data_IF_969857991868
#
_entry.id   IF_969857991868
#
_cell.length_a   1.000
_cell.length_b   1.000
_cell.length_c   1.000
_cell.angle_alpha   90.00
_cell.angle_beta   90.00
_cell.angle_gamma   90.00
#
_symmetry.space_group_name_H-M   'P 1'
#
loop_
_entity.id
_entity.type
_entity.pdbx_description
1 polymer ?
#
# COMPACT_ATOMS: atom_id res chain seq x y z
N UNK A 1 31.88 70.36 0.54
CA UNK A 1 30.35 70.29 0.94
C UNK A 1 30.21 68.79 1.14
N UNK A 2 29.70 68.99 2.42
CA UNK A 2 29.58 67.33 3.42
C UNK A 2 28.78 66.85 2.93
N UNK A 3 28.53 65.38 2.40
CA UNK A 3 28.20 64.19 2.13
C UNK A 3 26.77 64.01 3.21
N UNK A 4 25.39 64.17 2.96
CA UNK A 4 24.66 63.65 4.12
C UNK A 4 24.46 62.18 4.23
N UNK A 5 24.98 61.76 5.66
CA UNK A 5 24.77 60.25 5.57
C UNK A 5 23.15 60.17 5.75
N UNK A 6 22.88 59.45 4.68
CA UNK A 6 21.60 58.57 4.33
C UNK A 6 20.94 57.70 5.39
N UNK A 7 20.00 57.93 6.07
CA UNK A 7 19.84 56.98 7.55
C UNK A 7 19.55 55.85 6.97
N UNK A 8 20.26 54.84 7.54
CA UNK A 8 19.61 53.02 7.01
C UNK A 8 18.14 52.80 6.61
N UNK A 9 17.21 53.81 7.40
CA UNK A 9 15.87 53.97 6.68
C UNK A 9 15.69 54.19 5.93
N UNK A 10 16.04 55.48 5.59
CA UNK A 10 16.06 56.09 4.14
C UNK A 10 16.24 55.60 2.93
N UNK A 11 17.19 54.75 3.29
CA UNK A 11 18.14 54.17 1.50
C UNK A 11 17.13 52.84 2.22
N UNK A 12 16.30 52.05 3.12
CA UNK A 12 15.62 51.05 2.85
C UNK A 12 14.60 51.69 2.25
N UNK A 13 14.12 52.67 2.09
CA UNK A 13 12.38 53.55 1.72
C UNK A 13 13.03 53.55 0.09
N UNK A 14 13.92 54.22 -0.26
CA UNK A 14 14.39 54.63 -1.33
C UNK A 14 15.31 53.25 -2.21
N UNK A 15 14.90 52.13 -2.17
CA UNK A 15 15.83 51.09 -2.16
C UNK A 15 14.56 50.50 -3.32
N UNK A 16 15.47 50.30 -4.31
CA UNK A 16 14.69 49.58 -5.54
C UNK A 16 13.59 48.28 -5.26
N UNK A 17 14.16 47.41 -4.12
CA UNK A 17 13.08 46.61 -3.81
C UNK A 17 12.76 46.94 -2.19
N UNK A 18 12.62 47.85 -1.90
CA UNK A 18 11.92 48.78 -0.64
C UNK A 18 10.14 49.02 -1.01
N UNK A 19 9.53 49.27 0.18
CA UNK A 19 8.27 49.07 0.36
C UNK A 19 7.36 50.05 -0.54
N UNK A 20 7.97 50.88 -0.82
CA UNK A 20 7.74 51.87 -2.23
C UNK A 20 7.53 50.93 -3.10
N UNK A 21 7.84 50.12 -3.59
CA UNK A 21 8.03 49.20 -4.84
C UNK A 21 6.78 47.25 -4.37
N UNK A 22 6.48 47.36 -5.47
CA UNK A 22 5.62 46.33 -5.80
C UNK A 22 6.65 44.99 -5.02
N UNK A 23 7.52 44.94 -5.56
CA UNK A 23 9.12 43.94 -5.19
C UNK A 23 9.12 43.74 -3.69
N UNK A 24 8.15 44.58 -2.93
CA UNK A 24 8.29 44.42 -1.55
C UNK A 24 7.26 43.66 -0.61
N UNK A 25 5.86 43.95 -1.34
CA UNK A 25 4.51 43.64 -1.28
C UNK A 25 4.13 42.61 -1.53
N UNK A 26 4.36 42.23 -2.92
CA UNK A 26 4.08 40.85 -3.61
C UNK A 26 4.78 39.58 -2.67
N UNK A 27 6.13 39.69 -2.42
CA UNK A 27 6.75 38.78 -1.62
C UNK A 27 6.06 38.66 -0.46
N UNK A 28 5.49 39.58 0.41
CA UNK A 28 5.08 39.92 1.77
C UNK A 28 3.59 39.41 1.47
N UNK A 29 3.18 39.38 0.65
CA UNK A 29 1.65 38.62 0.60
C UNK A 29 2.12 37.09 0.31
N UNK A 30 2.52 36.23 -0.43
CA UNK A 30 2.90 35.45 -0.55
C UNK A 30 3.74 34.76 0.91
N UNK A 31 4.33 35.46 1.45
CA UNK A 31 4.44 35.05 3.06
C UNK A 31 3.31 33.65 3.60
N UNK A 32 1.78 34.68 2.73
CA UNK A 32 0.81 33.73 3.30
C UNK A 32 0.84 32.31 2.64
N UNK A 33 1.42 32.24 1.53
CA UNK A 33 1.11 31.13 1.76
C UNK A 33 1.99 29.86 2.48
N UNK A 34 3.33 30.25 2.69
CA UNK A 34 4.33 29.38 3.84
C UNK A 34 3.56 29.74 4.97
N UNK A 35 2.69 30.18 5.52
CA UNK A 35 2.04 30.16 6.54
C UNK A 35 1.07 28.83 6.31
N UNK A 36 0.11 29.06 5.29
CA UNK A 36 -0.60 28.30 5.11
C UNK A 36 -0.36 26.76 4.85
N UNK A 37 0.85 26.60 3.98
CA UNK A 37 1.49 25.74 4.15
C UNK A 37 1.86 24.87 5.46
N UNK A 38 2.45 25.42 6.15
CA UNK A 38 3.14 25.32 7.45
C UNK A 38 1.73 24.71 8.36
N UNK A 39 0.76 25.28 8.15
CA UNK A 39 -0.37 24.94 8.49
C UNK A 39 -1.12 23.42 8.22
N UNK A 40 -0.78 23.36 7.08
CA UNK A 40 -1.30 22.10 5.77
C UNK A 40 -0.34 20.62 6.65
N UNK A 41 0.56 20.90 7.29
CA UNK A 41 1.25 19.71 7.70
C UNK A 41 0.68 19.24 8.47
N UNK A 42 -0.14 19.85 9.54
CA UNK A 42 -1.10 18.92 10.34
C UNK A 42 -2.41 18.40 10.00
N UNK A 43 -2.42 18.11 8.52
CA UNK A 43 -3.91 17.65 7.71
C UNK A 43 -3.04 16.53 7.58
N UNK A 44 -4.42 15.27 7.66
CA UNK A 44 -3.28 13.82 7.08
C UNK A 44 -3.08 13.31 6.15
N UNK A 45 -2.48 12.76 5.34
CA UNK A 45 -1.74 12.51 4.59
C UNK A 45 -2.79 12.30 3.34
N UNK A 46 -3.76 11.66 3.95
CA UNK A 46 -5.09 10.73 2.34
C UNK A 46 -5.70 11.98 2.04
N UNK A 47 -5.64 13.40 2.32
CA UNK A 47 -5.85 14.60 1.47
C UNK A 47 -5.16 15.55 0.99
N UNK A 48 -4.23 15.01 0.96
CA UNK A 48 -2.70 15.82 -0.25
C UNK A 48 -2.62 15.77 -1.14
N UNK A 49 -2.87 16.57 -2.24
CA UNK A 49 -2.97 16.15 -3.36
C UNK A 49 -1.24 16.02 -3.82
N UNK A 50 -0.98 15.33 -4.30
CA UNK A 50 0.31 14.34 -4.83
C UNK A 50 0.79 15.73 -6.20
N UNK A 51 -0.04 15.57 -6.86
CA UNK A 51 0.25 16.34 -8.34
C UNK A 51 0.53 18.09 -7.79
N UNK A 52 -0.53 18.49 -7.11
CA UNK A 52 -0.24 19.77 -6.35
C UNK A 52 0.77 20.40 -5.26
N UNK A 53 1.35 19.17 -4.81
CA UNK A 53 2.64 19.44 -3.92
C UNK A 53 3.56 19.20 -4.71
N UNK A 54 3.91 18.26 -5.75
CA UNK A 54 4.85 18.45 -6.93
C UNK A 54 5.03 19.40 -7.62
N UNK A 55 3.98 19.80 -8.04
CA UNK A 55 3.90 21.51 -8.78
C UNK A 55 4.61 22.57 -7.98
N UNK A 56 4.10 22.66 -6.80
CA UNK A 56 4.58 23.67 -6.33
C UNK A 56 5.95 23.24 -5.33
N UNK A 57 6.47 21.76 -5.47
CA UNK A 57 7.90 22.15 -4.97
C UNK A 57 9.13 21.88 -6.40
N UNK A 58 8.30 21.65 -7.41
CA UNK A 58 9.36 22.38 -8.97
C UNK A 58 8.94 23.39 -9.10
N UNK A 59 8.37 24.41 -8.66
CA UNK A 59 8.62 25.66 -9.31
C UNK A 59 8.65 26.61 -8.23
N UNK A 60 8.87 25.87 -6.87
CA UNK A 60 9.94 26.66 -5.81
C UNK A 60 11.52 26.54 -5.91
N UNK A 61 11.97 25.72 -6.43
CA UNK A 61 13.13 25.51 -6.58
C UNK A 61 13.31 26.34 -7.55
N UNK A 62 12.70 26.21 -9.13
CA UNK A 62 13.11 26.91 -10.25
C UNK A 62 13.08 28.77 -9.63
N UNK A 63 11.98 29.02 -9.34
CA UNK A 63 11.70 30.59 -9.25
C UNK A 63 12.66 31.01 -8.03
N UNK A 64 12.84 29.90 -7.39
CA UNK A 64 14.34 30.26 -6.02
C UNK A 64 15.90 30.89 -6.89
N UNK A 65 15.92 29.96 -7.65
CA UNK A 65 17.17 30.39 -8.50
C UNK A 65 16.84 31.40 -9.40
N UNK A 66 15.93 31.50 -10.09
CA UNK A 66 15.70 33.17 -11.03
C UNK A 66 15.12 34.38 -10.52
N UNK A 67 14.90 34.34 -8.94
CA UNK A 67 14.88 35.77 -8.51
C UNK A 67 16.32 36.23 -7.58
N UNK A 68 17.07 35.43 -8.32
CA UNK A 68 18.21 36.23 -7.60
C UNK A 68 19.26 36.37 -9.14
N UNK A 69 18.88 35.77 -10.36
CA UNK A 69 19.60 36.37 -11.63
C UNK A 69 18.19 37.53 -12.46
N UNK A 70 17.57 37.64 -11.73
CA UNK A 70 16.64 39.02 -12.22
C UNK A 70 17.12 40.32 -11.53
N UNK A 71 17.73 41.30 -12.38
CA UNK A 71 18.22 42.57 -11.86
C UNK A 71 17.09 43.32 -11.50
N UNK A 72 16.33 44.29 -10.14
CA UNK A 72 17.46 44.18 -9.47
C UNK A 72 16.64 42.38 -8.64
N UNK A 73 18.32 41.75 -8.01
CA UNK A 73 17.72 41.52 -7.21
C UNK A 73 16.87 40.73 -6.13
N UNK A 74 16.23 40.10 -5.64
CA UNK A 74 14.63 40.05 -5.00
C UNK A 74 15.37 38.80 -3.53
N UNK A 75 15.72 38.87 -2.71
CA UNK A 75 15.95 37.67 -1.63
C UNK A 75 15.09 37.68 -0.90
N UNK A 76 13.93 38.59 -0.55
CA UNK A 76 12.68 38.29 -0.19
C UNK A 76 11.96 37.08 -0.83
N UNK A 77 11.71 37.71 -2.37
CA UNK A 77 11.59 36.69 -3.52
C UNK A 77 11.72 34.86 -3.47
N UNK A 78 13.15 35.19 -3.33
CA UNK A 78 13.46 33.89 -2.87
C UNK A 78 13.35 33.22 -1.72
N UNK A 79 13.51 33.71 -1.18
CA UNK A 79 12.85 33.40 0.64
C UNK A 79 12.24 32.75 0.58
N UNK A 80 10.86 33.16 0.34
CA UNK A 80 9.22 32.81 0.15
C UNK A 80 9.51 31.46 -0.77
N UNK A 81 9.82 31.52 -1.90
CA UNK A 81 9.82 30.30 -2.69
C UNK A 81 10.58 29.33 -2.46
N UNK A 82 11.81 29.46 -1.69
CA UNK A 82 12.66 28.33 -1.24
C UNK A 82 11.80 28.08 -0.23
N UNK A 83 11.04 28.68 0.63
CA UNK A 83 10.34 27.91 1.80
C UNK A 83 9.53 27.16 1.50
N UNK A 84 8.17 27.66 0.36
CA UNK A 84 7.17 26.78 -0.60
C UNK A 84 7.96 25.74 -0.92
N UNK A 85 8.67 25.70 -1.46
CA UNK A 85 9.27 24.23 -2.51
C UNK A 85 10.20 23.51 -1.28
N UNK A 86 9.87 23.82 0.20
CA UNK A 86 10.54 23.13 1.15
C UNK A 86 9.27 22.50 2.13
N UNK A 87 8.59 23.12 2.12
CA UNK A 87 7.05 22.46 2.79
C UNK A 87 6.46 21.86 2.02
N UNK A 88 6.56 21.85 0.38
CA UNK A 88 5.28 21.00 -0.39
C UNK A 88 6.60 19.76 -0.72
N UNK A 89 7.94 19.83 -0.17
CA UNK A 89 8.68 18.50 -0.66
C UNK A 89 8.73 17.77 0.69
N UNK A 90 8.33 18.23 1.62
CA UNK A 90 8.26 17.71 3.38
C UNK A 90 6.49 16.95 3.38
N UNK A 91 5.85 17.55 2.34
CA UNK A 91 4.80 16.63 2.18
C UNK A 91 4.71 15.88 1.42
N UNK A 92 5.42 15.87 0.70
CA UNK A 92 5.08 14.56 -0.65
C UNK A 92 5.95 13.79 -0.16
N UNK A 93 7.36 13.95 1.35
CA UNK A 93 8.25 12.59 1.63
C UNK A 93 7.04 12.26 2.71
N UNK A 94 6.17 12.91 3.49
CA UNK A 94 4.98 12.19 4.56
C UNK A 94 4.66 10.87 3.32
N UNK A 95 3.60 11.49 2.15
CA UNK A 95 2.98 10.88 1.10
C UNK A 95 3.83 9.36 0.80
N UNK A 96 5.03 9.98 0.18
CA UNK A 96 6.15 8.20 0.05
C UNK A 96 6.54 7.34 1.28
N UNK A 97 6.07 8.07 2.45
CA UNK A 97 6.21 7.42 3.70
C UNK A 97 5.33 6.49 4.19
N UNK A 98 4.17 6.94 3.33
CA UNK A 98 2.58 6.21 4.08
C UNK A 98 2.17 4.90 3.55
N UNK A 99 1.73 4.22 4.20
CA UNK A 99 0.99 3.03 3.89
C UNK A 99 -0.13 3.40 3.29
N UNK A 100 0.14 2.85 1.92
CA UNK A 100 -1.53 2.50 1.13
C UNK A 100 -2.45 1.69 2.07
N UNK A 101 -3.47 2.74 2.45
CA UNK A 101 -5.04 3.24 3.44
C UNK A 101 -5.45 1.85 1.85
N UNK A 102 -6.01 0.84 2.16
CA UNK A 102 -6.59 0.15 0.87
C UNK A 102 -8.04 0.30 2.07
N UNK A 103 -9.41 1.20 1.29
CA UNK A 103 -10.57 1.60 1.90
C UNK A 103 -11.19 0.04 1.85
N UNK A 104 -11.39 -0.36 2.45
CA UNK A 104 -12.48 -1.38 2.74
C UNK A 104 -13.86 -1.32 2.00
N UNK A 105 -13.97 -0.83 0.54
CA UNK A 105 -14.96 -1.09 0.09
C UNK A 105 -14.90 -1.88 -0.73
N UNK A 106 -16.26 -2.77 -1.47
CA UNK A 106 -16.26 -3.84 -2.74
C UNK A 106 -15.53 -3.39 -3.57
N UNK A 107 -15.81 -2.03 -4.30
CA UNK A 107 -15.24 -2.28 -5.77
C UNK A 107 -13.56 -1.96 -5.21
N UNK A 108 -12.67 -1.26 -4.27
CA UNK A 108 -11.42 -1.61 -4.07
C UNK A 108 -10.57 -3.13 -4.02
N UNK A 109 -11.87 -3.77 -2.83
CA UNK A 109 -11.34 -4.91 -2.41
C UNK A 109 -11.47 -6.15 -4.05
N UNK A 110 -12.35 -5.86 -4.91
CA UNK A 110 -12.71 -6.44 -6.37
C UNK A 110 -11.17 -6.71 -6.98
N UNK A 111 -10.88 -5.26 -7.51
CA UNK A 111 -9.51 -4.39 -7.54
C UNK A 111 -8.45 -5.00 -7.12
N UNK A 112 -8.45 -5.39 -6.05
CA UNK A 112 -7.44 -5.81 -5.46
C UNK A 112 -7.53 -7.33 -5.59
N UNK A 113 -8.27 -8.04 -6.39
CA UNK A 113 -8.34 -9.54 -6.64
C UNK A 113 -9.27 -10.12 -5.28
N UNK A 114 -9.80 -9.67 -4.32
CA UNK A 114 -10.36 -9.96 -3.23
C UNK A 114 -11.78 -9.96 -3.22
N UNK A 115 -12.28 -10.19 -2.25
CA UNK A 115 -13.94 -10.18 -2.05
C UNK A 115 -14.33 -10.06 -0.74
N UNK A 116 -15.31 -9.04 -0.89
CA UNK A 116 -16.04 -8.40 0.50
C UNK A 116 -17.44 -9.63 0.94
N UNK A 117 -17.35 -10.31 1.34
CA UNK A 117 -18.38 -11.40 1.83
C UNK A 117 -19.11 -10.83 2.95
N UNK A 118 -19.19 -11.40 4.19
CA UNK A 118 -19.77 -10.65 5.46
C UNK A 118 -18.96 -9.79 5.78
N UNK A 119 -18.18 -9.66 5.74
CA UNK A 119 -16.57 -8.37 6.17
C UNK A 119 -16.37 -9.20 7.42
N UNK A 120 -16.86 -10.29 7.23
CA UNK A 120 -15.53 -10.95 8.39
C UNK A 120 -13.90 -11.22 8.29
N UNK A 121 -13.33 -9.96 9.17
CA UNK A 121 -12.11 -10.10 8.00
C UNK A 121 -11.44 -10.66 9.60
N UNK A 122 -10.35 -11.78 8.55
CA UNK A 122 -9.37 -12.08 9.25
C UNK A 122 -8.30 -11.88 9.53
N UNK A 123 -7.46 -11.26 10.76
CA UNK A 123 -6.19 -11.19 10.58
C UNK A 123 -4.61 -11.68 10.95
N UNK A 124 -4.14 -12.10 10.28
CA UNK A 124 -2.85 -12.91 10.17
C UNK A 124 -1.43 -11.57 10.62
N UNK A 125 -0.76 -12.58 11.78
CA UNK A 125 0.27 -11.74 11.58
C UNK A 125 1.52 -12.56 11.04
N UNK A 126 3.05 -11.66 10.99
CA UNK A 126 4.04 -12.67 10.65
C UNK A 126 4.78 -13.91 11.11
N UNK A 127 4.35 -14.07 12.46
CA UNK A 127 4.39 -15.29 13.27
C UNK A 127 3.67 -16.46 12.85
N UNK A 128 2.65 -15.86 12.44
CA UNK A 128 1.23 -17.41 11.39
C UNK A 128 1.91 -17.77 10.31
N UNK A 129 2.37 -19.19 10.48
CA UNK A 129 1.76 -19.58 8.83
C UNK A 129 1.13 -19.75 8.09
N UNK A 130 1.02 -18.80 7.49
CA UNK A 130 0.13 -18.62 6.06
C UNK A 130 -0.83 -20.02 5.73
N UNK A 131 0.49 -20.83 5.30
CA UNK A 131 0.41 -22.26 4.24
C UNK A 131 -0.68 -23.06 5.16
N UNK A 132 -0.60 -23.31 6.69
CA UNK A 132 -1.20 -23.61 7.58
C UNK A 132 -2.60 -23.23 8.29
N UNK A 133 -2.53 -22.11 8.02
CA UNK A 133 -3.63 -21.38 8.16
C UNK A 133 -4.82 -21.62 7.30
N UNK A 134 -4.28 -21.73 5.55
CA UNK A 134 -5.24 -21.49 4.55
C UNK A 134 -5.62 -23.09 4.82
N UNK A 135 -4.64 -23.96 4.85
CA UNK A 135 -4.67 -25.47 4.97
C UNK A 135 -6.00 -25.59 5.74
N UNK A 136 -6.03 -24.92 7.10
CA UNK A 136 -7.53 -24.98 7.88
C UNK A 136 -8.56 -25.41 7.30
N UNK A 137 -8.61 -24.38 6.58
CA UNK A 137 -10.11 -23.80 6.12
C UNK A 137 -10.26 -24.55 4.88
N UNK A 138 -9.49 -26.05 4.29
CA UNK A 138 -9.89 -26.50 3.50
C UNK A 138 -10.67 -27.74 3.89
N UNK A 139 -10.41 -28.69 4.97
CA UNK A 139 -11.15 -29.81 5.71
C UNK A 139 -12.49 -29.02 5.74
N UNK A 140 -12.90 -28.01 6.25
CA UNK A 140 -13.96 -27.58 6.92
C UNK A 140 -14.79 -27.50 5.02
N UNK A 141 -14.54 -26.73 4.01
CA UNK A 141 -15.04 -27.01 2.91
C UNK A 141 -15.39 -28.24 2.44
N UNK A 142 -14.64 -29.24 2.54
CA UNK A 142 -14.28 -30.64 2.51
C UNK A 142 -15.86 -31.44 3.08
N UNK A 143 -15.61 -30.78 4.56
CA UNK A 143 -16.50 -31.03 5.22
C UNK A 143 -17.91 -30.99 4.87
N UNK A 144 -18.41 -29.63 4.62
CA UNK A 144 -19.45 -29.00 4.54
C UNK A 144 -20.02 -28.86 3.05
N UNK A 145 -19.30 -29.66 2.37
CA UNK A 145 -19.67 -30.17 1.26
C UNK A 145 -20.64 -31.11 0.59
N UNK A 146 -22.32 -30.52 0.25
CA UNK A 146 -23.17 -31.20 -0.08
C UNK A 146 -23.06 -32.60 -0.53
N UNK A 147 -21.79 -32.81 -1.64
CA UNK A 147 -21.36 -33.86 -2.48
C UNK A 147 -22.15 -33.88 -3.65
N UNK A 148 -23.44 -33.05 -4.25
CA UNK A 148 -24.11 -32.90 -5.25
C UNK A 148 -23.06 -32.72 -6.78
N UNK A 149 -22.65 -31.70 -7.30
CA UNK A 149 -21.65 -31.47 -7.73
C UNK A 149 -20.05 -32.00 -7.95
N UNK A 150 -19.88 -33.03 -9.13
CA UNK A 150 -18.84 -33.94 -9.18
C UNK A 150 -17.17 -32.84 -8.92
N UNK A 151 -17.49 -31.42 -9.56
CA UNK A 151 -15.74 -30.60 -8.99
C UNK A 151 -16.35 -30.49 -7.63
N UNK A 152 -17.16 -30.07 -7.17
CA UNK A 152 -16.95 -29.53 -5.63
C UNK A 152 -16.97 -30.77 -4.90
N UNK A 153 -17.03 -31.94 -4.89
CA UNK A 153 -17.57 -33.17 -3.98
C UNK A 153 -15.63 -33.49 -4.39
N UNK A 154 -15.30 -33.72 -5.33
CA UNK A 154 -14.01 -34.49 -6.00
C UNK A 154 -12.57 -33.57 -5.31
N UNK A 155 -13.23 -32.24 -6.53
CA UNK A 155 -12.51 -31.18 -5.97
C UNK A 155 -11.76 -30.75 -4.73
N UNK A 156 -12.89 -30.24 -3.94
CA UNK A 156 -12.79 -30.03 -2.22
C UNK A 156 -11.81 -31.10 -1.47
N UNK A 157 -12.06 -32.35 -2.10
CA UNK A 157 -11.12 -33.68 -1.41
C UNK A 157 -9.86 -33.38 -1.56
N UNK A 158 -9.70 -33.10 -3.07
CA UNK A 158 -8.51 -32.88 -4.19
C UNK A 158 -7.59 -31.73 -3.01
N UNK A 159 -8.40 -30.88 -2.65
CA UNK A 159 -7.55 -29.16 -2.08
C UNK A 159 -7.26 -29.90 -1.14
N UNK A 160 -7.69 -30.24 -0.09
CA UNK A 160 -7.46 -30.91 1.23
C UNK A 160 -6.64 -31.73 1.37
N UNK A 161 -6.60 -32.93 0.63
CA UNK A 161 -5.42 -33.60 0.38
C UNK A 161 -4.35 -33.13 -0.20
N UNK A 162 -4.29 -32.09 -1.06
CA UNK A 162 -2.91 -31.29 -1.77
C UNK A 162 -2.67 -30.39 -0.60
N UNK A 163 -3.19 -29.51 -0.04
CA UNK A 163 -3.15 -28.67 1.20
C UNK A 163 -2.30 -29.45 2.43
N UNK A 164 -2.75 -30.55 2.88
CA UNK A 164 -1.90 -31.58 3.84
C UNK A 164 -0.29 -31.69 3.21
N UNK A 165 -0.21 -31.91 1.99
CA UNK A 165 0.87 -32.21 2.09
C UNK A 165 1.93 -30.88 1.74
N UNK A 166 1.58 -29.84 1.68
CA UNK A 166 2.03 -28.64 1.37
C UNK A 166 2.17 -28.36 2.92
N UNK A 167 1.56 -28.48 3.74
CA UNK A 167 1.80 -28.56 5.25
C UNK A 167 2.91 -29.57 5.51
N UNK A 168 2.64 -30.48 5.21
CA UNK A 168 3.77 -31.35 5.90
C UNK A 168 5.31 -31.20 4.79
N UNK A 169 5.18 -30.77 3.62
CA UNK A 169 6.10 -30.08 3.14
C UNK A 169 7.13 -31.48 2.04
N UNK A 170 6.15 -32.33 1.88
CA UNK A 170 6.53 -33.63 0.78
C UNK A 170 5.68 -33.38 -0.32
N UNK A 171 5.01 -32.27 -0.37
CA UNK A 171 4.53 -32.16 -2.01
C UNK A 171 5.77 -31.04 -2.96
N UNK A 172 5.34 -31.65 -4.28
CA UNK A 172 6.22 -31.36 -5.39
C UNK A 172 6.08 -29.76 -5.79
N UNK A 173 7.39 -28.97 -6.32
CA UNK A 173 6.97 -27.36 -7.30
C UNK A 173 5.99 -27.86 -7.89
N UNK A 174 5.91 -28.64 -9.17
CA UNK A 174 4.88 -28.61 -9.77
C UNK A 174 3.16 -28.94 -9.32
N UNK A 175 3.33 -29.25 -7.95
CA UNK A 175 1.62 -29.10 -7.00
C UNK A 175 1.12 -27.80 -7.43
N UNK A 176 2.08 -26.75 -7.12
CA UNK A 176 0.97 -25.14 -7.34
C UNK A 176 0.44 -25.42 -8.46
N UNK A 177 0.75 -25.77 -9.26
CA UNK A 177 0.61 -25.38 -11.07
C UNK A 177 -0.31 -26.17 -10.82
N UNK A 178 -0.60 -27.34 -10.49
CA UNK A 178 -1.55 -28.59 -10.39
C UNK A 178 -2.89 -28.25 -9.73
N UNK A 179 -2.27 -27.51 -8.46
CA UNK A 179 -3.72 -27.28 -7.53
C UNK A 179 -4.35 -26.12 -7.92
N UNK A 180 -3.70 -24.90 -8.39
CA UNK A 180 -4.35 -23.67 -8.98
C UNK A 180 -4.85 -24.26 -10.04
N UNK A 181 -4.62 -25.15 -11.17
CA UNK A 181 -5.63 -25.43 -12.11
C UNK A 181 -6.65 -26.17 -11.55
N UNK A 182 -6.76 -26.93 -10.45
CA UNK A 182 -7.73 -27.58 -10.15
C UNK A 182 -8.96 -26.26 -9.85
N UNK A 183 -8.02 -25.16 -8.74
CA UNK A 183 -9.16 -24.38 -8.49
C UNK A 183 -9.89 -23.63 -9.53
N UNK A 184 -9.45 -23.66 -10.38
CA UNK A 184 -10.24 -23.21 -11.81
C UNK A 184 -11.51 -23.82 -12.28
N UNK A 185 -10.87 -25.18 -12.51
CA UNK A 185 -11.78 -26.59 -12.40
C UNK A 185 -13.20 -26.35 -11.67
N UNK A 186 -12.68 -25.72 -10.54
CA UNK A 186 -13.88 -25.99 -9.80
C UNK A 186 -15.04 -24.79 -9.76
N UNK A 187 -14.40 -23.48 -10.22
CA UNK A 187 -14.88 -21.87 -10.31
C UNK A 187 -15.75 -22.12 -11.29
N UNK A 188 -16.95 -21.75 -11.25
CA UNK A 188 -18.05 -21.76 -12.28
C UNK A 188 -18.51 -22.95 -12.74
N UNK A 189 -18.16 -24.15 -12.39
CA UNK A 189 -18.67 -25.29 -13.07
C UNK A 189 -19.39 -26.16 -11.51
N UNK A 190 -19.64 -25.41 -10.92
CA UNK A 190 -20.50 -26.07 -9.76
C UNK A 190 -22.04 -25.71 -9.88
N UNK A 191 -22.94 -25.95 -9.12
CA UNK A 191 -24.59 -25.54 -8.39
C UNK A 191 -24.37 -24.84 -7.91
N UNK A 192 -23.69 -24.45 -7.28
CA UNK A 192 -23.62 -23.33 -6.08
C UNK A 192 -22.16 -22.82 -5.76
N UNK A 193 -21.96 -21.46 -5.23
CA UNK A 193 -20.43 -20.67 -4.62
C UNK A 193 -19.98 -21.39 -3.53
N UNK A 194 -20.14 -22.64 -3.06
CA UNK A 194 -19.21 -22.93 -2.16
C UNK A 194 -18.22 -23.50 -2.59
N UNK A 195 -17.95 -23.80 -3.51
CA UNK A 195 -16.65 -24.54 -4.82
C UNK A 195 -15.78 -23.19 -4.70
N UNK A 196 -16.66 -22.38 -5.24
CA UNK A 196 -15.66 -20.55 -5.58
C UNK A 196 -15.52 -20.37 -3.94
N UNK A 197 -16.05 -20.44 -3.19
CA UNK A 197 -15.45 -20.03 -1.37
C UNK A 197 -14.10 -21.31 -0.90
N UNK A 198 -14.39 -22.66 -1.67
CA UNK A 198 -13.22 -23.33 -1.08
C UNK A 198 -11.87 -22.95 -2.54
N UNK A 199 -12.47 -22.62 -3.54
CA UNK A 199 -11.32 -22.23 -4.58
C UNK A 199 -10.44 -20.90 -4.03
N UNK A 200 -10.95 -20.17 -3.83
CA UNK A 200 -10.32 -18.68 -3.77
C UNK A 200 -9.04 -18.75 -2.45
N UNK A 201 -9.30 -19.00 -1.43
CA UNK A 201 -8.14 -18.46 -0.56
C UNK A 201 -6.82 -19.32 -0.80
N UNK A 202 -7.20 -20.53 -1.52
CA UNK A 202 -6.24 -21.50 -2.35
C UNK A 202 -5.38 -20.39 -3.59
N UNK A 203 -6.38 -19.81 -4.27
CA UNK A 203 -5.50 -18.91 -4.85
C UNK A 203 -5.36 -17.84 -4.81
N UNK A 204 -5.60 -17.03 -3.86
CA UNK A 204 -5.21 -15.98 -2.82
C UNK A 204 -4.04 -16.32 -2.08
N UNK A 205 -3.63 -17.49 -1.72
CA UNK A 205 -2.47 -17.97 -1.55
C UNK A 205 -1.26 -18.23 -2.23
N UNK A 206 -1.84 -18.86 -3.39
CA UNK A 206 -0.45 -18.28 -4.39
C UNK A 206 -0.11 -17.77 -4.95
N UNK A 207 -1.42 -16.52 -5.14
CA UNK A 207 -1.35 -15.12 -6.30
C UNK A 207 0.06 -14.36 -5.36
N UNK A 208 -0.09 -14.34 -3.58
CA UNK A 208 0.74 -13.41 -3.00
C UNK A 208 1.61 -14.32 -2.13
N UNK A 209 2.02 -15.21 -2.23
CA UNK A 209 3.03 -16.03 -0.82
C UNK A 209 3.04 -17.67 -1.85
N UNK A 210 3.47 -17.67 -3.26
CA UNK A 210 3.84 -18.83 -4.10
C UNK A 210 5.65 -18.43 -3.74
N UNK A 211 6.40 -17.77 -3.69
CA UNK A 211 7.28 -17.49 -3.01
C UNK A 211 7.64 -18.25 -1.62
N UNK A 212 6.58 -17.74 -1.28
CA UNK A 212 7.13 -18.74 0.36
C UNK A 212 6.84 -20.53 0.21
N UNK A 213 5.48 -20.76 -0.12
CA UNK A 213 5.02 -22.28 -0.65
C UNK A 213 6.35 -22.76 -1.15
N UNK A 214 7.06 -21.89 -2.16
CA UNK A 214 8.53 -22.64 -3.13
C UNK A 214 9.20 -22.90 -1.80
N UNK A 215 9.87 -21.98 -0.97
CA UNK A 215 11.05 -22.21 -0.52
C UNK A 215 10.50 -23.54 0.92
N UNK A 216 9.24 -23.08 1.23
CA UNK A 216 9.48 -24.42 2.48
C UNK A 216 9.05 -26.16 1.78
N UNK A 217 9.23 -25.87 -0.03
CA UNK A 217 9.33 -27.24 -0.24
C UNK A 217 10.99 -27.32 -0.58
N UNK A 218 11.60 -26.37 -0.89
CA UNK A 218 13.08 -26.39 -1.12
C UNK A 218 13.79 -26.79 0.12
N UNK A 219 12.79 -26.83 1.16
CA UNK A 219 13.56 -26.74 2.39
C UNK A 219 14.36 -25.73 2.79
N UNK A 220 14.33 -24.77 2.48
CA UNK A 220 14.43 -23.55 3.03
C UNK A 220 13.50 -22.78 4.66
N UNK A 221 13.67 -23.02 5.35
CA UNK A 221 12.56 -22.88 6.22
C UNK A 221 12.90 -21.03 6.72
N UNK A 222 12.38 -20.67 6.17
CA UNK A 222 12.31 -19.13 5.98
C UNK A 222 11.29 -18.58 7.03
N UNK A 223 11.70 -18.41 7.70
CA UNK A 223 10.97 -17.80 9.48
C UNK A 223 10.08 -18.62 9.57
N UNK A 224 10.36 -19.79 10.09
CA UNK A 224 9.61 -21.22 11.01
C UNK A 224 10.01 -20.47 12.46
N UNK A 225 9.07 -19.34 13.23
CA UNK A 225 8.52 -19.34 14.63
C UNK A 225 7.55 -20.54 14.32
N UNK A 226 8.18 -21.89 14.66
CA UNK A 226 6.96 -22.48 14.54
C UNK A 226 6.65 -23.25 16.10
N UNK A 227 5.88 -22.71 16.80
CA UNK A 227 4.92 -23.21 17.58
C UNK A 227 4.47 -24.88 17.32
N UNK A 228 6.29 -25.55 17.41
CA UNK A 228 6.39 -27.12 16.75
C UNK A 228 5.27 -28.08 18.15
N UNK A 229 4.00 -27.41 17.86
CA UNK A 229 2.65 -28.64 18.97
C UNK A 229 1.96 -28.46 18.10
N UNK A 230 1.38 -27.49 17.28
CA UNK A 230 0.40 -27.68 16.40
C UNK A 230 0.59 -28.74 15.19
N UNK A 231 0.26 -29.62 15.26
CA UNK A 231 0.14 -30.83 14.40
C UNK A 231 -1.27 -30.62 13.81
N UNK A 232 -1.04 -30.19 12.65
CA UNK A 232 -1.86 -30.69 11.59
C UNK A 232 -2.57 -32.23 11.71
N UNK A 233 -3.68 -32.28 12.57
CA UNK A 233 -4.18 -33.30 12.39
C UNK A 233 -5.18 -33.17 11.23
N UNK A 234 -4.99 -34.07 10.27
CA UNK A 234 -5.92 -34.12 9.19
C UNK A 234 -7.26 -34.85 10.12
N UNK A 235 -8.40 -33.98 9.91
CA UNK A 235 -9.63 -34.96 10.65
C UNK A 235 -9.84 -36.23 9.75
N UNK A 236 -9.97 -37.56 10.51
CA UNK A 236 -10.16 -38.58 10.32
C UNK A 236 -11.40 -38.58 8.77
N UNK A 237 -10.01 -39.23 7.64
CA UNK A 237 -10.97 -39.26 6.41
C UNK A 237 -12.17 -40.10 6.92
N UNK A 238 -13.39 -39.49 6.63
CA UNK A 238 -14.73 -40.01 6.86
C UNK A 238 -14.82 -41.00 5.76
N UNK A 239 -14.54 -42.93 6.66
CA UNK A 239 -14.76 -43.69 5.69
C UNK A 239 -16.01 -43.65 4.52
N UNK A 240 -15.57 -43.79 3.46
CA UNK A 240 -16.08 -43.72 2.53
C UNK A 240 -17.36 -45.04 2.53
N UNK A 241 -18.57 -43.65 2.17
CA UNK A 241 -19.68 -44.58 2.38
C UNK A 241 -20.13 -44.66 1.20
#
# INVERSE_FOLDING_TARGET
MASASTSAFSKFLNSPVGPKTIHFWAPAMKWGLVIAGLGDLARPVDQISVKQQLSLAATGLIWTRWSTIITPKNYSLATVNFFVGCTAAYQLARVAMAEKKVEVDEANLRDAQSGLGTAAVIVMDKSTDVVQAIARLTPFYCHESCGQCTPCREGSRWLDLRMAHFVKGDASVTAIDQILEITKEMKGHTICALADAAAWPVQGLIRHFRPELESQLQGAKIGSHVHSNAKYRPEPTIATA
#
